data_IF_280384991494
#
_entry.id   IF_280384991494
#
_cell.length_a   1.000
_cell.length_b   1.000
_cell.length_c   1.000
_cell.angle_alpha   90.00
_cell.angle_beta   90.00
_cell.angle_gamma   90.00
#
_symmetry.space_group_name_H-M   'P 1'
#
loop_
_entity.id
_entity.type
_entity.pdbx_description
1 polymer ?
#
# COMPACT_ATOMS: atom_id res chain seq x y z
N UNK A 1 28.89 24.34 -0.51
CA UNK A 1 27.30 23.91 -0.20
C UNK A 1 27.37 23.76 1.20
N UNK A 2 27.11 23.94 2.34
CA UNK A 2 27.75 23.43 3.40
C UNK A 2 26.19 22.89 3.57
N UNK A 3 25.49 21.44 3.63
CA UNK A 3 24.30 20.87 3.22
C UNK A 3 24.12 21.10 4.93
N UNK A 4 23.10 22.31 4.70
CA UNK A 4 21.68 22.74 6.23
C UNK A 4 20.98 21.53 6.68
N UNK A 5 21.63 20.48 6.33
CA UNK A 5 20.44 19.00 6.45
C UNK A 5 20.71 18.68 7.65
N UNK A 6 19.10 18.97 8.02
CA UNK A 6 19.27 17.96 9.61
C UNK A 6 20.10 16.66 9.39
N UNK A 7 20.84 16.65 10.54
CA UNK A 7 21.67 15.80 11.05
C UNK A 7 20.73 14.87 11.41
N UNK A 8 20.55 13.12 10.90
CA UNK A 8 19.71 12.50 12.01
C UNK A 8 20.16 11.94 13.00
N UNK A 9 19.90 12.75 14.47
CA UNK A 9 20.27 12.90 15.23
C UNK A 9 19.00 11.80 16.53
N UNK A 10 20.04 11.21 17.23
CA UNK A 10 18.33 10.72 18.22
C UNK A 10 17.58 11.81 18.71
N UNK A 11 17.84 12.94 19.08
CA UNK A 11 16.73 14.38 19.72
C UNK A 11 16.35 14.60 18.92
N UNK A 12 16.48 14.65 17.10
CA UNK A 12 15.44 14.59 16.31
C UNK A 12 14.64 13.70 15.89
N UNK A 13 14.88 12.36 16.25
CA UNK A 13 13.78 11.40 15.80
C UNK A 13 12.15 11.15 16.07
N UNK A 14 11.81 12.03 17.16
CA UNK A 14 10.26 12.52 17.61
C UNK A 14 9.82 13.36 16.66
N UNK A 15 10.86 14.11 15.41
CA UNK A 15 10.07 15.33 14.88
C UNK A 15 10.37 14.69 13.38
N UNK A 16 11.23 13.73 13.47
CA UNK A 16 10.68 12.52 11.96
C UNK A 16 9.54 11.77 11.89
N UNK A 17 8.75 10.79 13.16
CA UNK A 17 8.02 10.57 13.70
C UNK A 17 6.43 11.56 13.51
N UNK A 18 6.84 12.54 14.13
CA UNK A 18 6.12 13.16 13.27
C UNK A 18 5.54 14.03 12.47
N UNK A 19 6.42 14.25 11.55
CA UNK A 19 6.40 14.60 9.94
C UNK A 19 5.95 12.99 9.46
N UNK A 20 6.32 11.96 9.57
CA UNK A 20 5.71 10.90 8.77
C UNK A 20 4.02 10.37 9.05
N UNK A 21 3.53 10.82 10.43
CA UNK A 21 2.68 10.80 10.90
C UNK A 21 1.63 11.81 9.84
N UNK A 22 2.08 13.27 10.02
CA UNK A 22 1.64 14.33 9.53
C UNK A 22 1.23 14.04 7.55
N UNK A 23 2.31 13.03 7.25
CA UNK A 23 1.95 13.27 5.78
C UNK A 23 1.31 11.98 5.46
N UNK A 24 1.38 10.75 6.73
CA UNK A 24 0.07 10.29 6.04
C UNK A 24 -0.93 10.55 6.39
N UNK A 25 -1.14 10.84 7.61
CA UNK A 25 -2.65 11.30 7.82
C UNK A 25 -3.25 12.43 6.93
N UNK A 26 -2.14 13.21 6.84
CA UNK A 26 -2.95 14.11 5.50
C UNK A 26 -2.96 13.75 4.38
N UNK A 27 -2.43 12.58 3.71
CA UNK A 27 -2.56 12.12 2.73
C UNK A 27 -3.71 11.50 2.33
N UNK A 28 -4.10 10.57 3.67
CA UNK A 28 -5.59 9.99 3.82
C UNK A 28 -6.58 10.42 3.92
N UNK A 29 -6.51 11.59 5.07
CA UNK A 29 -7.69 12.56 5.49
C UNK A 29 -8.16 13.32 3.89
N UNK A 30 -7.24 13.92 3.07
CA UNK A 30 -7.73 14.59 2.03
C UNK A 30 -8.16 13.50 1.47
N UNK A 31 -7.97 12.48 0.97
CA UNK A 31 -8.16 11.59 0.18
C UNK A 31 -9.52 10.64 0.25
N UNK A 32 -10.00 11.12 1.70
CA UNK A 32 -11.47 10.47 2.25
C UNK A 32 -12.48 11.20 2.01
N UNK A 33 -12.13 12.52 2.25
CA UNK A 33 -13.02 13.74 1.82
C UNK A 33 -13.03 13.78 0.22
N UNK A 34 -11.88 13.83 -0.50
CA UNK A 34 -12.07 13.69 -1.82
C UNK A 34 -13.18 12.40 -2.42
N UNK A 35 -12.68 10.99 -1.87
CA UNK A 35 -14.06 9.85 -2.26
C UNK A 35 -15.32 10.44 -1.85
N UNK A 36 -15.61 11.19 -0.22
CA UNK A 36 -16.45 11.61 -0.26
C UNK A 36 -17.57 12.48 -1.42
N UNK A 37 -16.84 13.81 -1.94
CA UNK A 37 -17.15 14.74 -3.04
C UNK A 37 -16.99 13.17 -4.22
N UNK A 38 -17.30 12.50 -4.33
CA UNK A 38 -16.97 11.48 -5.60
C UNK A 38 -16.43 11.66 -6.94
N UNK A 39 -15.03 12.21 -5.77
CA UNK A 39 -13.73 11.58 -6.59
C UNK A 39 -13.53 10.46 -6.29
N UNK A 40 -13.63 8.95 -7.18
CA UNK A 40 -12.49 8.06 -6.77
C UNK A 40 -11.64 7.39 -8.14
N UNK A 41 -11.07 5.94 -7.46
CA UNK A 41 -10.03 5.45 -8.08
C UNK A 41 -10.31 5.52 -9.35
N UNK A 42 -11.64 5.09 -10.14
CA UNK A 42 -11.90 4.60 -11.40
C UNK A 42 -12.14 6.06 -12.63
N UNK A 43 -12.94 6.56 -11.59
CA UNK A 43 -13.66 8.03 -12.70
C UNK A 43 -12.48 9.12 -12.25
N UNK A 44 -11.61 9.04 -11.32
CA UNK A 44 -10.50 10.16 -11.81
C UNK A 44 -9.11 9.52 -11.65
N UNK A 45 -9.26 8.88 -12.75
CA UNK A 45 -7.97 7.64 -12.06
C UNK A 45 -6.59 8.66 -12.31
N UNK A 46 -6.57 9.51 -13.38
CA UNK A 46 -5.07 10.02 -13.44
C UNK A 46 -4.84 10.86 -12.93
N UNK A 47 -5.92 12.03 -12.08
CA UNK A 47 -5.77 12.89 -10.69
C UNK A 47 -5.48 11.71 -9.76
N UNK A 48 -5.90 11.00 -9.08
CA UNK A 48 -5.91 9.58 -8.53
C UNK A 48 -4.34 9.30 -8.37
N UNK A 49 -3.85 9.18 -9.51
CA UNK A 49 -2.30 8.57 -9.88
C UNK A 49 -1.31 9.38 -9.30
N UNK A 50 -1.58 10.85 -9.71
CA UNK A 50 -1.11 11.53 -9.37
C UNK A 50 -0.90 12.65 -7.99
N UNK A 51 -2.14 12.25 -7.66
CA UNK A 51 -2.01 12.77 -5.88
C UNK A 51 -0.98 11.91 -5.16
N UNK A 52 -1.51 10.77 -5.12
CA UNK A 52 -0.47 9.40 -4.35
C UNK A 52 0.65 9.63 -5.13
N UNK A 53 1.03 9.80 -5.86
CA UNK A 53 2.51 10.05 -6.49
C UNK A 53 3.17 11.29 -6.18
N UNK A 54 2.15 12.33 -6.22
CA UNK A 54 2.96 13.68 -5.13
C UNK A 54 3.07 12.96 -4.18
N UNK A 55 2.36 12.26 -2.83
CA UNK A 55 2.66 11.97 -1.79
C UNK A 55 4.04 11.22 -1.33
N UNK A 56 4.01 10.15 -2.53
CA UNK A 56 5.03 9.27 -2.53
C UNK A 56 6.68 10.28 -2.18
N UNK A 57 6.66 11.08 -3.60
CA UNK A 57 7.77 11.84 -3.85
C UNK A 57 7.63 13.09 -2.49
N UNK A 58 6.97 13.45 -1.90
CA UNK A 58 6.85 14.59 -0.90
C UNK A 58 7.73 13.52 0.65
N UNK A 59 7.03 12.13 0.49
CA UNK A 59 7.59 11.51 1.51
C UNK A 59 9.41 10.82 1.34
N UNK A 60 9.67 10.65 0.01
CA UNK A 60 10.46 10.56 -0.36
C UNK A 60 11.77 11.41 0.13
N UNK A 61 11.73 12.71 -0.52
CA UNK A 61 12.22 14.11 -0.14
C UNK A 61 12.03 14.45 0.96
N UNK A 62 11.34 14.59 2.05
CA UNK A 62 11.09 14.74 3.39
C UNK A 62 12.26 13.52 3.94
N UNK A 63 12.20 12.62 3.62
CA UNK A 63 13.43 11.37 4.15
C UNK A 63 14.51 11.15 3.55
N UNK A 64 14.32 11.72 2.50
CA UNK A 64 15.39 11.68 2.01
C UNK A 64 17.00 10.80 2.02
N UNK A 65 17.24 11.42 2.75
CA UNK A 65 18.88 11.23 4.14
C UNK A 65 18.67 9.62 4.57
N UNK A 66 17.76 9.11 5.39
CA UNK A 66 17.38 8.04 5.31
C UNK A 66 17.46 7.21 4.46
N UNK A 67 16.76 7.57 3.29
CA UNK A 67 16.42 6.58 2.17
C UNK A 67 17.59 6.35 1.23
N UNK A 68 18.23 7.30 1.49
CA UNK A 68 19.85 7.45 0.04
C UNK A 68 20.74 6.08 0.55
N UNK A 69 20.39 5.76 1.80
CA UNK A 69 21.44 4.49 2.00
C UNK A 69 20.92 3.61 1.00
N UNK A 70 19.56 2.97 0.74
CA UNK A 70 18.88 1.81 0.21
C UNK A 70 18.85 2.24 -1.56
N UNK A 71 18.42 3.69 -1.58
CA UNK A 71 18.73 3.82 -3.26
C UNK A 71 20.29 3.76 -4.26
N UNK A 72 21.28 4.25 -2.64
CA UNK A 72 22.76 4.14 -3.47
C UNK A 72 23.18 2.62 -3.65
N UNK A 73 22.76 1.92 -2.84
CA UNK A 73 22.89 -0.03 -3.26
C UNK A 73 21.94 -0.66 -4.21
N UNK A 74 20.91 0.13 -4.53
CA UNK A 74 20.33 -0.76 -5.20
C UNK A 74 20.49 -1.40 -6.54
N UNK A 75 20.55 -2.34 -6.86
CA UNK A 75 20.64 -2.84 -8.53
C UNK A 75 19.45 -2.65 -9.21
N UNK A 76 20.04 -2.27 -10.40
CA UNK A 76 19.04 -1.83 -11.71
C UNK A 76 18.24 -3.41 -11.72
N UNK A 77 18.91 -4.52 -11.85
CA UNK A 77 18.90 -5.92 -11.98
C UNK A 77 16.80 -6.25 -11.21
N UNK A 78 17.26 -5.87 -10.01
CA UNK A 78 15.88 -6.07 -9.72
C UNK A 78 14.58 -5.25 -9.96
N UNK A 79 14.43 -3.77 -11.32
CA UNK A 79 13.89 -3.24 -12.02
C UNK A 79 12.60 -4.58 -12.86
N UNK A 80 13.48 -5.44 -13.08
CA UNK A 80 12.99 -6.64 -14.02
C UNK A 80 11.53 -7.99 -12.99
N UNK A 81 12.45 -8.15 -12.03
CA UNK A 81 11.37 -9.03 -11.71
C UNK A 81 9.98 -7.76 -10.81
N UNK A 82 10.48 -6.79 -10.44
CA UNK A 82 9.13 -5.08 -10.12
C UNK A 82 8.65 -5.44 -11.20
N UNK A 83 9.00 -4.49 -12.38
CA UNK A 83 7.90 -4.43 -13.68
C UNK A 83 7.55 -5.83 -13.83
N UNK A 84 7.72 -7.08 -13.81
CA UNK A 84 6.94 -8.05 -13.89
C UNK A 84 6.13 -8.47 -13.13
N UNK A 85 5.90 -7.86 -11.77
CA UNK A 85 5.04 -8.04 -11.07
C UNK A 85 3.64 -7.37 -11.07
N UNK A 86 4.21 -6.18 -11.86
CA UNK A 86 3.12 -5.28 -11.61
C UNK A 86 2.59 -5.54 -13.33
N UNK A 87 3.08 -5.87 -14.21
CA UNK A 87 2.27 -6.47 -15.67
C UNK A 87 2.11 -7.26 -15.41
N UNK A 88 1.87 -8.49 -14.48
CA UNK A 88 1.30 -9.47 -13.61
C UNK A 88 -0.33 -9.26 -13.00
N UNK A 89 -0.09 -7.74 -12.68
CA UNK A 89 -1.17 -7.17 -12.53
C UNK A 89 -2.19 -6.78 -13.74
N UNK A 90 -1.62 -6.04 -14.63
CA UNK A 90 -2.47 -6.59 -16.07
C UNK A 90 -2.75 -7.02 -16.57
N UNK A 91 -1.66 -8.60 -16.18
CA UNK A 91 -1.82 -9.74 -17.22
C UNK A 91 -3.11 -10.44 -16.65
N UNK A 92 -3.31 -10.18 -15.11
CA UNK A 92 -4.27 -10.46 -14.19
C UNK A 92 -5.85 -10.19 -14.54
N UNK A 93 -5.76 -9.02 -14.65
CA UNK A 93 -6.95 -8.34 -15.13
C UNK A 93 -7.47 -9.36 -16.87
N UNK A 94 -6.80 -8.98 -17.49
CA UNK A 94 -6.83 -10.13 -18.38
C UNK A 94 -7.59 -11.17 -18.82
N UNK A 95 -6.51 -12.13 -17.90
CA UNK A 95 -6.82 -13.64 -17.78
C UNK A 95 -8.48 -12.97 -16.60
N UNK A 96 -8.43 -12.83 -15.80
CA UNK A 96 -10.00 -12.76 -14.82
C UNK A 96 -10.98 -12.21 -15.95
N UNK A 97 -10.92 -11.62 -16.45
CA UNK A 97 -11.97 -11.26 -17.53
C UNK A 97 -12.51 -12.39 -18.91
N UNK A 98 -11.41 -12.58 -18.96
CA UNK A 98 -11.50 -14.21 -20.03
C UNK A 98 -12.40 -15.86 -19.94
N UNK A 99 -11.64 -15.55 -18.21
CA UNK A 99 -12.04 -17.17 -17.84
C UNK A 99 -12.75 -16.79 -16.20
N UNK A 100 -12.82 -16.05 -16.02
CA UNK A 100 -13.76 -15.84 -14.93
C UNK A 100 -15.16 -15.22 -15.13
N UNK A 101 -16.38 -15.47 -14.39
CA UNK A 101 -17.46 -14.95 -14.44
C UNK A 101 -17.45 -12.93 -13.70
N UNK A 102 -18.10 -12.00 -14.27
CA UNK A 102 -17.73 -11.12 -13.60
C UNK A 102 -18.69 -11.02 -12.19
N UNK A 103 -18.82 -11.10 -11.07
CA UNK A 103 -19.66 -10.89 -9.97
C UNK A 103 -20.57 -9.77 -10.18
N UNK A 104 -21.56 -9.85 -11.03
CA UNK A 104 -22.45 -8.26 -11.03
C UNK A 104 -23.16 -8.21 -9.59
N UNK A 105 -23.96 -8.97 -9.29
CA UNK A 105 -24.81 -8.84 -8.30
C UNK A 105 -24.16 -7.89 -7.06
N UNK A 106 -22.82 -8.50 -6.79
CA UNK A 106 -21.75 -8.47 -5.70
C UNK A 106 -21.68 -6.91 -5.99
N UNK A 107 -21.12 -6.45 -7.21
CA UNK A 107 -20.13 -5.04 -7.92
C UNK A 107 -21.84 -4.07 -7.37
N UNK A 108 -22.97 -4.72 -7.78
CA UNK A 108 -24.43 -3.74 -7.48
C UNK A 108 -24.43 -3.58 -5.89
N UNK A 109 -24.49 -4.18 -5.08
CA UNK A 109 -24.69 -4.68 -3.74
C UNK A 109 -23.43 -4.20 -2.83
N UNK A 110 -22.22 -4.06 -3.27
CA UNK A 110 -21.11 -3.34 -2.59
C UNK A 110 -20.27 -2.37 -3.32
N UNK A 111 -20.50 -1.09 -4.14
CA UNK A 111 -20.19 -0.13 -4.83
C UNK A 111 -18.85 0.20 -4.40
N UNK A 112 -18.84 0.40 -3.03
CA UNK A 112 -17.44 0.91 -2.25
C UNK A 112 -16.52 0.53 -2.72
N UNK A 113 -16.42 -0.82 -2.77
CA UNK A 113 -15.47 -1.75 -2.74
C UNK A 113 -15.01 -2.10 -4.47
N UNK A 114 -13.65 -1.08 -4.22
CA UNK A 114 -13.07 -0.29 -5.66
C UNK A 114 -12.32 -1.81 -6.13
N UNK A 115 -11.89 -2.63 -5.73
CA UNK A 115 -10.70 -3.96 -5.43
C UNK A 115 -11.78 -5.05 -6.58
N UNK A 116 -13.01 -4.77 -6.53
CA UNK A 116 -13.96 -6.05 -6.90
C UNK A 116 -14.04 -5.70 -8.02
N UNK A 117 -14.41 -4.40 -8.94
CA UNK A 117 -14.76 -4.00 -10.48
C UNK A 117 -13.38 -5.03 -11.09
N UNK A 118 -11.86 -5.08 -10.25
CA UNK A 118 -10.79 -5.15 -11.45
C UNK A 118 -10.51 -4.21 -12.51
N UNK A 119 -10.90 -2.83 -12.54
CA UNK A 119 -10.98 -2.34 -13.66
C UNK A 119 -9.34 -1.86 -13.36
N UNK A 120 -9.02 -2.05 -15.50
CA UNK A 120 -7.61 -1.05 -15.52
C UNK A 120 -7.22 0.12 -14.90
N UNK A 121 -8.15 1.33 -15.08
CA UNK A 121 -8.13 2.52 -14.31
C UNK A 121 -7.92 2.27 -12.68
N UNK A 122 -8.25 1.50 -11.97
CA UNK A 122 -8.43 1.18 -10.59
C UNK A 122 -6.96 0.79 -10.01
N UNK A 123 -6.30 -0.23 -11.06
CA UNK A 123 -5.21 -0.44 -11.65
C UNK A 123 -3.89 0.40 -11.46
N UNK A 124 -4.17 1.20 -12.67
CA UNK A 124 -3.17 2.02 -12.31
C UNK A 124 -3.11 3.22 -11.33
N UNK A 125 -4.21 3.60 -10.88
CA UNK A 125 -4.31 4.48 -9.83
C UNK A 125 -3.92 4.00 -8.10
N UNK A 126 -4.17 2.47 -8.28
CA UNK A 126 -3.84 1.52 -7.40
C UNK A 126 -2.09 1.16 -7.05
N UNK A 127 -2.24 1.18 -8.03
CA UNK A 127 -0.20 1.22 -8.24
C UNK A 127 0.31 2.40 -7.08
N UNK A 128 0.00 3.67 -7.80
CA UNK A 128 0.65 4.41 -6.54
C UNK A 128 -0.02 5.11 -5.77
N UNK A 129 -0.66 4.55 -5.41
CA UNK A 129 -1.42 4.26 -4.07
C UNK A 129 -0.55 3.51 -3.02
N UNK A 130 -0.21 1.87 -3.87
CA UNK A 130 0.56 1.11 -3.08
C UNK A 130 2.05 1.84 -3.29
N UNK A 131 2.82 2.54 -4.07
CA UNK A 131 3.44 3.20 -3.69
C UNK A 131 3.83 4.19 -2.69
N UNK A 132 2.55 5.28 -2.62
CA UNK A 132 2.80 5.87 -1.63
C UNK A 132 2.57 4.94 -0.27
N UNK A 133 1.84 4.01 0.00
CA UNK A 133 2.47 3.24 1.02
C UNK A 133 3.15 2.36 1.63
N UNK A 134 4.00 1.90 0.47
CA UNK A 134 5.04 1.35 0.64
C UNK A 134 6.29 2.12 1.04
N UNK A 135 6.32 3.37 0.31
CA UNK A 135 7.06 4.26 0.61
C UNK A 135 6.94 5.12 2.37
N UNK A 136 5.73 5.32 2.86
CA UNK A 136 5.92 5.30 4.09
C UNK A 136 5.87 4.00 5.07
N UNK A 137 5.24 3.14 4.70
CA UNK A 137 5.85 1.71 5.27
C UNK A 137 7.60 1.82 5.45
N UNK A 138 7.88 1.67 4.64
CA UNK A 138 9.92 1.34 3.86
C UNK A 138 9.89 2.86 5.28
N UNK A 139 9.74 4.11 5.07
CA UNK A 139 10.23 4.71 6.36
C UNK A 139 10.02 4.67 7.82
N UNK A 140 9.13 4.36 8.30
CA UNK A 140 8.35 3.73 9.36
C UNK A 140 9.64 2.94 9.72
N UNK A 141 9.29 1.94 8.90
CA UNK A 141 10.78 0.46 9.52
C UNK A 141 11.60 0.98 9.79
N UNK A 142 12.21 1.65 9.09
CA UNK A 142 13.41 2.29 9.20
C UNK A 142 13.72 3.29 10.40
N UNK A 143 12.59 4.27 10.97
CA UNK A 143 12.72 4.98 11.72
C UNK A 143 12.43 4.42 12.81
N UNK A 144 11.77 2.88 13.16
CA UNK A 144 11.49 2.42 14.05
C UNK A 144 12.90 1.46 14.31
N UNK A 145 13.57 1.10 13.36
CA UNK A 145 14.69 0.65 13.77
C UNK A 145 16.16 1.62 14.25
N UNK A 146 16.10 2.69 14.01
CA UNK A 146 16.94 3.78 14.74
C UNK A 146 16.51 4.41 16.28
N UNK A 147 15.22 3.68 16.67
CA UNK A 147 14.73 3.99 18.14
C UNK A 147 15.66 2.44 18.76
N UNK A 148 16.17 1.61 18.12
CA UNK A 148 17.04 0.60 18.33
C UNK A 148 16.20 -1.13 19.28
N UNK A 149 15.03 -0.90 18.35
CA UNK A 149 13.81 -1.68 18.67
C UNK A 149 14.33 -3.00 17.62
N UNK A 150 14.32 -4.16 18.72
CA UNK A 150 14.81 -5.31 17.99
C UNK A 150 13.29 -5.81 16.88
N UNK A 151 13.60 -6.45 15.96
CA UNK A 151 12.85 -6.82 14.99
C UNK A 151 11.46 -7.18 15.50
N UNK A 152 11.50 -8.18 16.26
CA UNK A 152 10.32 -8.12 17.47
C UNK A 152 9.39 -7.22 17.73
N UNK A 153 9.82 -6.26 18.58
CA UNK A 153 9.71 -4.97 18.46
C UNK A 153 9.10 -4.17 17.70
N UNK A 154 10.11 -4.24 16.71
CA UNK A 154 9.27 -3.69 15.02
C UNK A 154 8.03 -4.07 14.71
N UNK A 155 7.78 -5.50 14.84
CA UNK A 155 6.89 -6.00 14.03
C UNK A 155 5.23 -5.62 14.81
N UNK A 156 5.45 -5.69 16.42
CA UNK A 156 4.45 -5.64 17.23
C UNK A 156 3.94 -4.18 16.89
N UNK A 157 5.08 -3.00 16.93
CA UNK A 157 4.41 -1.62 16.33
C UNK A 157 3.94 -1.62 15.22
N UNK A 158 4.47 -2.69 14.36
CA UNK A 158 3.70 -2.73 13.41
C UNK A 158 2.32 -3.28 12.80
N UNK A 159 2.15 -4.53 13.73
CA UNK A 159 0.72 -4.91 13.57
C UNK A 159 -0.26 -4.31 14.44
N UNK A 160 0.04 -3.71 15.48
CA UNK A 160 -0.61 -2.62 16.13
C UNK A 160 -1.29 -1.64 15.48
N UNK A 161 -0.28 -0.62 14.87
CA UNK A 161 -0.76 0.28 14.02
C UNK A 161 -1.13 0.55 12.69
N UNK A 162 -0.89 -0.72 11.84
CA UNK A 162 -1.80 -1.05 10.97
C UNK A 162 -2.97 -1.33 10.93
N UNK A 163 -2.91 -2.63 12.06
CA UNK A 163 -4.65 -3.03 12.63
C UNK A 163 -5.65 -1.73 12.97
N UNK A 164 -4.99 -0.74 13.80
CA UNK A 164 -5.85 0.32 13.99
C UNK A 164 -6.26 1.23 12.91
N UNK A 165 -4.91 1.59 12.02
CA UNK A 165 -5.12 2.66 10.70
C UNK A 165 -6.16 1.57 9.77
N UNK A 166 -6.33 0.37 9.53
CA UNK A 166 -7.70 -0.02 8.48
C UNK A 166 -8.38 -0.55 9.44
N UNK A 167 -9.02 -0.16 10.59
CA UNK A 167 -10.09 -0.86 11.37
C UNK A 167 -11.77 0.27 10.87
N UNK A 168 -11.02 1.39 10.59
CA UNK A 168 -12.51 2.43 9.52
C UNK A 168 -12.22 2.06 8.63
N UNK A 169 -12.16 0.94 7.85
CA UNK A 169 -12.46 0.55 6.41
C UNK A 169 -13.67 -0.56 6.88
N UNK A 170 -13.60 -1.04 8.53
CA UNK A 170 -14.74 -2.28 8.95
C UNK A 170 -15.92 -1.45 8.13
N UNK A 171 -16.14 0.02 8.51
CA UNK A 171 -17.47 1.00 8.41
C UNK A 171 -17.51 1.28 6.94
N UNK A 172 -16.68 1.70 6.66
CA UNK A 172 -16.07 2.00 4.97
C UNK A 172 -16.75 1.30 4.14
N UNK A 173 -15.57 0.21 4.10
CA UNK A 173 -16.53 -1.21 2.67
C UNK A 173 -17.17 -1.73 3.20
N UNK A 174 -17.83 -2.18 4.47
CA UNK A 174 -18.40 -3.27 4.68
C UNK A 174 -17.67 -4.50 5.18
N UNK A 175 -18.40 -4.79 6.13
CA UNK A 175 -18.11 -6.02 7.78
C UNK A 175 -16.82 -6.66 7.13
N UNK A 176 -17.83 -7.49 5.78
CA UNK A 176 -16.70 -8.53 5.06
C UNK A 176 -15.04 -8.09 4.55
N UNK A 177 -15.43 -7.24 3.51
CA UNK A 177 -14.27 -6.60 2.93
C UNK A 177 -13.12 -5.74 4.06
N UNK A 178 -14.09 -5.12 5.14
CA UNK A 178 -13.06 -4.24 5.62
C UNK A 178 -12.33 -5.19 6.73
N UNK A 179 -13.61 -6.43 7.03
CA UNK A 179 -12.36 -7.33 8.15
C UNK A 179 -11.48 -7.85 7.40
N UNK A 180 -11.38 -8.42 6.38
CA UNK A 180 -10.63 -8.74 5.03
C UNK A 180 -9.08 -8.34 5.29
N UNK A 181 -9.41 -6.71 5.16
CA UNK A 181 -8.17 -5.83 4.94
C UNK A 181 -7.69 -5.66 6.00
N UNK A 182 -8.50 -5.23 7.06
CA UNK A 182 -7.70 -4.94 8.19
C UNK A 182 -7.18 -6.32 8.56
N UNK A 183 -7.10 -7.76 8.76
CA UNK A 183 -6.32 -8.65 8.89
C UNK A 183 -5.13 -8.72 8.00
N UNK A 184 -5.03 -8.83 6.81
CA UNK A 184 -4.09 -8.37 5.97
C UNK A 184 -3.62 -7.67 6.11
N UNK A 185 -3.78 -6.32 6.77
CA UNK A 185 -2.84 -5.29 7.02
C UNK A 185 -2.20 -5.89 8.48
N UNK A 186 -2.79 -6.17 9.26
CA UNK A 186 -1.92 -6.94 10.23
C UNK A 186 -1.10 -8.08 9.95
N UNK A 187 -1.31 -8.85 9.25
CA UNK A 187 -0.62 -9.85 8.88
C UNK A 187 0.62 -9.20 8.08
N UNK A 188 0.38 -8.48 7.22
CA UNK A 188 1.51 -7.82 6.75
C UNK A 188 2.63 -6.70 7.34
N UNK A 189 2.34 -6.74 8.72
CA UNK A 189 3.02 -6.37 9.87
C UNK A 189 4.17 -7.40 10.24
N UNK A 190 3.85 -8.47 9.94
CA UNK A 190 5.53 -9.73 10.20
C UNK A 190 6.03 -10.23 8.93
N UNK A 191 5.33 -9.59 7.87
CA UNK A 191 6.18 -9.75 6.76
C UNK A 191 6.89 -8.37 6.13
N UNK A 192 6.64 -7.45 6.33
CA UNK A 192 7.21 -6.22 5.58
C UNK A 192 8.15 -6.23 6.42
N UNK A 193 8.34 -5.58 7.81
CA UNK A 193 9.44 -5.33 8.42
C UNK A 193 10.64 -6.57 8.26
N UNK A 194 10.39 -7.60 8.52
CA UNK A 194 11.06 -8.69 8.46
C UNK A 194 12.18 -9.02 6.78
N UNK A 195 11.05 -8.77 5.62
CA UNK A 195 11.67 -8.29 4.54
C UNK A 195 12.37 -7.20 4.71
N UNK A 196 12.34 -5.73 4.83
CA UNK A 196 12.74 -4.89 4.76
C UNK A 196 14.13 -4.75 5.63
N UNK A 197 14.66 -5.55 7.21
CA UNK A 197 15.81 -5.69 7.39
C UNK A 197 16.46 -6.39 7.48
N UNK A 198 15.80 -7.73 7.35
CA UNK A 198 16.51 -9.44 7.09
C UNK A 198 17.01 -9.74 5.95
N UNK A 199 16.88 -8.77 4.48
CA UNK A 199 17.04 -9.48 3.29
C UNK A 199 17.74 -8.08 2.45
N UNK A 200 18.84 -7.87 1.78
CA UNK A 200 18.91 -7.51 0.82
C UNK A 200 18.27 -7.30 -0.15
N UNK A 201 17.20 -5.90 -0.20
CA UNK A 201 16.75 -5.15 -0.96
C UNK A 201 15.10 -5.74 -0.67
N UNK A 202 14.84 -6.00 0.40
CA UNK A 202 13.73 -6.60 1.47
C UNK A 202 12.68 -5.57 1.11
N UNK A 203 12.83 -3.94 0.59
CA UNK A 203 11.96 -3.35 0.17
C UNK A 203 11.35 -3.34 -1.43
N UNK A 204 12.36 -4.10 -2.16
CA UNK A 204 11.62 -4.25 -3.00
C UNK A 204 10.43 -5.79 -3.35
N UNK A 205 11.09 -6.32 -2.02
CA UNK A 205 10.60 -7.58 -2.33
C UNK A 205 8.88 -7.28 -1.38
N UNK A 206 8.93 -6.56 -0.56
CA UNK A 206 8.02 -5.78 0.27
C UNK A 206 6.87 -5.39 -0.28
N UNK A 207 7.53 -4.43 -1.55
CA UNK A 207 6.66 -3.73 -2.67
C UNK A 207 6.04 -4.63 -3.27
N UNK A 208 6.71 -5.63 -4.20
CA UNK A 208 6.36 -6.98 -5.05
C UNK A 208 5.35 -8.08 -4.00
N UNK A 209 5.46 -8.12 -2.68
CA UNK A 209 4.22 -8.95 -1.91
C UNK A 209 3.23 -8.19 -1.97
N UNK A 210 3.04 -6.57 -1.62
CA UNK A 210 2.13 -5.57 -1.63
C UNK A 210 1.37 -5.79 -2.61
N UNK A 211 1.79 -5.76 -4.34
CA UNK A 211 1.26 -6.03 -5.31
C UNK A 211 0.69 -7.16 -5.49
N UNK A 212 1.17 -8.24 -5.24
CA UNK A 212 0.92 -9.54 -5.57
C UNK A 212 -0.67 -9.65 -4.23
N UNK A 213 -0.55 -9.71 -3.29
CA UNK A 213 -1.54 -9.29 -2.38
C UNK A 213 -2.95 -8.46 -3.02
N UNK A 214 -2.85 -7.15 -3.58
CA UNK A 214 -4.46 -6.69 -4.25
C UNK A 214 -4.48 -7.85 -5.54
N UNK A 215 -3.28 -8.65 -6.05
CA UNK A 215 -3.86 -9.23 -7.29
C UNK A 215 -4.53 -10.10 -7.00
N UNK A 216 -3.87 -11.00 -6.06
CA UNK A 216 -4.96 -12.25 -5.25
C UNK A 216 -6.40 -12.05 -4.46
N UNK A 217 -6.06 -10.76 -4.18
CA UNK A 217 -7.31 -10.49 -3.43
C UNK A 217 -8.63 -10.39 -4.78
N UNK A 218 -8.36 -9.58 -5.53
CA UNK A 218 -9.35 -9.35 -7.49
C UNK A 218 -9.72 -10.75 -7.68
N UNK A 219 -9.01 -11.67 -7.85
CA UNK A 219 -9.13 -13.11 -8.80
C UNK A 219 -9.89 -13.85 -7.74
N UNK A 220 -8.91 -13.58 -5.80
CA UNK A 220 -10.19 -14.09 -4.55
C UNK A 220 -12.21 -13.89 -4.75
N UNK A 221 -11.81 -12.40 -5.03
CA UNK A 221 -13.48 -11.85 -4.72
C UNK A 221 -14.34 -12.48 -5.87
N UNK A 222 -13.72 -12.62 -7.28
CA UNK A 222 -14.35 -12.85 -8.44
C UNK A 222 -14.82 -14.53 -8.36
N UNK A 223 -13.70 -15.37 -7.91
CA UNK A 223 -14.21 -16.89 -7.77
C UNK A 223 -15.26 -17.17 -6.65
N UNK A 224 -15.14 -15.71 -5.83
CA UNK A 224 -15.96 -16.59 -4.28
C UNK A 224 -17.14 -15.86 -4.60
N UNK A 225 -17.48 -14.39 -5.18
CA UNK A 225 -19.12 -14.04 -5.39
C UNK A 225 -19.33 -14.61 -6.46
N UNK A 226 -18.74 -15.17 -7.49
CA UNK A 226 -19.29 -15.87 -8.93
C UNK A 226 -19.72 -17.21 -8.23
N UNK A 227 -19.44 -17.74 -7.81
CA UNK A 227 -19.97 -19.19 -7.07
C UNK A 227 -21.13 -18.58 -6.55
N UNK A 228 -20.68 -17.81 -5.27
CA UNK A 228 -22.39 -17.34 -4.48
C UNK A 228 -23.81 -17.29 -5.13
N UNK A 229 -23.14 -16.39 -6.64
CA UNK A 229 -24.43 -16.27 -7.41
C UNK A 229 -24.93 -16.97 -8.05
N UNK A 230 -24.17 -18.52 -8.30
CA UNK A 230 -24.67 -19.51 -8.94
C UNK A 230 -26.00 -19.95 -7.86
N UNK A 231 -25.62 -19.74 -6.78
CA UNK A 231 -26.11 -21.21 -6.06
C UNK A 231 -27.36 -20.72 -5.21
N UNK A 232 -27.70 -19.01 -5.29
CA UNK A 232 -28.79 -18.29 -5.17
C UNK A 232 -29.91 -17.98 -6.02
#
# INVERSE_FOLDING_TARGET
MDNIGLQFTNESLPFFFAAWLAIFVTGWTVWIVLLRNGIHYINRFIFTSFYFLGFSVITAVTFRDLLQSIVVNFSSVLLVPVVAVVALFFFNYFLSRRFLKKPEKAMAEQPEDFNLPMDYRYIISKHFEILFQQTTILVLVLLLQKTGLTLAGIVVCFVVLFGVLHVPLIKTTGRFFGLYYTIFAMLSGLVFPTLITQFRYGFAYSFMVHVLFYIATGVFFWVYFAKKEHTA
#
